data_IF_377946468568
#
_entry.id   IF_377946468568
#
_cell.length_a   1.000
_cell.length_b   1.000
_cell.length_c   1.000
_cell.angle_alpha   90.00
_cell.angle_beta   90.00
_cell.angle_gamma   90.00
#
_symmetry.space_group_name_H-M   'P 1'
#
loop_
_entity.id
_entity.type
_entity.pdbx_description
1 polymer ?
#
# COMPACT_ATOMS: atom_id res chain seq x y z
N UNK A 1 30.92 -5.18 -27.79
CA UNK A 1 29.68 -5.37 -28.19
C UNK A 1 28.82 -5.60 -27.10
N UNK A 2 29.12 -6.72 -26.57
CA UNK A 2 28.67 -7.86 -25.44
C UNK A 2 28.01 -6.89 -24.28
N UNK A 3 29.19 -6.03 -24.09
CA UNK A 3 29.52 -5.26 -22.31
C UNK A 3 28.82 -4.16 -22.67
N UNK A 4 28.41 -3.73 -23.72
CA UNK A 4 27.29 -2.06 -24.21
C UNK A 4 25.31 -3.08 -23.99
N UNK A 5 25.38 -4.45 -24.19
CA UNK A 5 24.04 -4.78 -24.15
C UNK A 5 23.77 -5.37 -22.88
N UNK A 6 24.75 -5.89 -21.85
CA UNK A 6 25.10 -5.71 -20.74
C UNK A 6 24.79 -4.76 -19.41
N UNK A 7 24.99 -3.64 -19.98
CA UNK A 7 24.99 -2.44 -19.21
C UNK A 7 23.27 -1.76 -19.96
N UNK A 8 22.96 -2.52 -21.15
CA UNK A 8 21.87 -1.80 -21.34
C UNK A 8 20.22 -2.45 -20.50
N UNK A 9 20.96 -3.93 -20.55
CA UNK A 9 20.00 -5.03 -19.50
C UNK A 9 19.69 -4.72 -18.04
N UNK A 10 21.05 -3.81 -17.94
CA UNK A 10 21.03 -3.51 -16.32
C UNK A 10 20.19 -2.30 -16.25
N UNK A 11 20.21 -1.27 -17.21
CA UNK A 11 19.35 0.18 -17.30
C UNK A 11 17.95 -0.04 -17.33
N UNK A 12 17.48 -1.20 -17.95
CA UNK A 12 16.47 -1.10 -18.40
C UNK A 12 15.42 -1.95 -17.14
N UNK A 13 16.41 -3.04 -16.52
CA UNK A 13 16.05 -3.49 -15.18
C UNK A 13 15.73 -2.61 -14.18
N UNK A 14 16.96 -1.88 -13.71
CA UNK A 14 16.86 -0.46 -12.76
C UNK A 14 15.38 0.24 -13.24
N UNK A 15 15.19 0.92 -14.97
CA UNK A 15 13.98 1.75 -15.03
C UNK A 15 12.92 0.97 -14.73
N UNK A 16 12.76 -0.38 -14.52
CA UNK A 16 11.46 -1.22 -14.50
C UNK A 16 10.94 -1.20 -12.90
N UNK A 17 12.42 -1.42 -12.28
CA UNK A 17 12.00 -1.39 -10.73
C UNK A 17 11.95 -0.19 -9.95
N UNK A 18 12.37 0.75 -10.59
CA UNK A 18 12.21 2.19 -10.03
C UNK A 18 10.45 2.32 -10.50
N UNK A 19 10.17 2.50 -11.79
CA UNK A 19 8.47 2.42 -12.19
C UNK A 19 7.80 1.80 -11.37
N UNK A 20 8.19 0.39 -10.98
CA UNK A 20 7.31 -0.74 -10.13
C UNK A 20 6.86 0.29 -8.65
N UNK A 21 8.58 0.42 -8.36
CA UNK A 21 8.12 0.80 -6.59
C UNK A 21 7.39 2.61 -6.75
N UNK A 22 7.51 3.26 -7.84
CA UNK A 22 7.02 4.64 -8.18
C UNK A 22 5.29 4.20 -7.92
N UNK A 23 5.03 3.09 -8.82
CA UNK A 23 3.54 2.88 -8.94
C UNK A 23 2.99 2.57 -7.88
N UNK A 24 3.53 1.93 -6.82
CA UNK A 24 2.60 1.05 -5.48
C UNK A 24 2.86 2.69 -4.68
N UNK A 25 3.74 3.79 -4.96
CA UNK A 25 3.81 4.60 -4.03
C UNK A 25 2.62 5.35 -4.33
N UNK A 26 2.63 5.48 -5.54
CA UNK A 26 0.97 6.41 -5.79
C UNK A 26 0.19 5.58 -5.47
N UNK A 27 -0.23 4.33 -5.29
CA UNK A 27 -1.68 3.94 -5.17
C UNK A 27 -1.38 3.44 -3.76
N UNK A 28 -0.31 3.83 -2.98
CA UNK A 28 -0.85 3.73 -1.16
C UNK A 28 -1.05 5.47 -0.90
N UNK A 29 -0.83 6.14 -1.57
CA UNK A 29 -1.04 7.70 -1.39
C UNK A 29 -2.27 7.94 -1.72
N UNK A 30 -2.93 7.23 -2.99
CA UNK A 30 -4.93 7.44 -3.41
C UNK A 30 -5.49 6.90 -2.46
N UNK A 31 -5.06 5.42 -2.33
CA UNK A 31 -5.79 4.99 -0.60
C UNK A 31 -5.87 5.98 0.53
N UNK A 32 -4.38 6.47 0.72
CA UNK A 32 -4.77 7.28 2.25
C UNK A 32 -5.05 8.32 1.90
N UNK A 33 -5.52 9.13 1.08
CA UNK A 33 -6.35 10.31 0.49
C UNK A 33 -7.97 9.36 0.51
N UNK A 34 -8.09 8.53 -0.04
CA UNK A 34 -9.54 7.97 0.15
C UNK A 34 -9.84 7.71 1.47
N UNK A 35 -8.90 6.94 2.72
CA UNK A 35 -9.40 6.84 3.66
C UNK A 35 -9.40 8.12 4.71
N UNK A 36 -8.50 8.88 4.16
CA UNK A 36 -8.56 10.49 5.00
C UNK A 36 -9.67 11.37 4.49
N UNK A 37 -10.49 10.69 3.21
CA UNK A 37 -11.62 11.40 3.22
C UNK A 37 -12.78 11.01 3.44
N UNK A 38 -13.07 9.92 4.22
CA UNK A 38 -14.21 9.19 4.70
C UNK A 38 -14.22 9.26 6.33
N UNK A 39 -12.95 8.95 7.04
CA UNK A 39 -12.79 8.96 8.20
C UNK A 39 -11.93 10.36 8.74
N UNK A 40 -12.79 11.45 9.53
CA UNK A 40 -11.79 12.74 10.05
C UNK A 40 -10.89 12.40 11.78
N UNK A 41 -9.80 12.48 11.57
CA UNK A 41 -9.11 12.46 12.93
C UNK A 41 -8.51 11.14 13.03
N UNK A 42 -8.28 10.58 11.82
CA UNK A 42 -7.08 9.42 11.74
C UNK A 42 -5.50 9.95 11.47
N UNK A 43 -5.33 9.19 12.45
CA UNK A 43 -3.64 8.90 11.75
C UNK A 43 -3.55 7.35 11.85
N UNK A 44 -3.11 7.96 10.01
CA UNK A 44 -2.20 6.04 9.59
C UNK A 44 -0.91 5.75 9.76
N UNK A 45 -0.67 4.81 10.13
CA UNK A 45 0.65 4.18 11.11
C UNK A 45 1.02 3.65 10.07
N UNK A 46 0.36 2.41 9.65
CA UNK A 46 0.62 2.11 8.55
C UNK A 46 -0.60 1.45 7.32
N UNK A 47 0.50 0.85 6.17
CA UNK A 47 0.12 0.43 4.69
C UNK A 47 0.66 -0.62 4.78
N UNK A 48 0.10 -1.84 4.29
CA UNK A 48 0.24 -2.92 3.88
C UNK A 48 -0.92 -3.28 2.25
N UNK A 49 -0.16 -3.90 1.34
CA UNK A 49 -0.46 -4.84 0.40
C UNK A 49 -0.71 -6.37 1.01
N UNK A 50 -2.15 -6.76 0.82
CA UNK A 50 -2.77 -7.79 1.13
C UNK A 50 -2.56 -8.69 -0.59
N UNK A 51 -1.90 -9.38 -0.82
CA UNK A 51 -1.90 -10.07 -2.45
C UNK A 51 -0.78 -10.31 -2.70
N UNK A 52 -0.59 -11.48 -3.67
CA UNK A 52 0.51 -12.22 -4.07
C UNK A 52 1.13 -11.65 -5.86
N UNK A 53 2.01 -11.71 -6.83
CA UNK A 53 2.41 -11.91 -7.91
C UNK A 53 1.51 -12.73 -8.64
N UNK A 54 0.08 -12.39 -9.13
CA UNK A 54 -0.90 -13.96 -9.88
C UNK A 54 -1.97 -13.64 -9.49
N UNK A 55 -2.42 -12.87 -8.75
CA UNK A 55 -3.58 -12.24 -7.89
C UNK A 55 -3.97 -11.26 -7.86
N UNK A 56 -3.88 -10.43 -8.56
CA UNK A 56 -3.79 -8.78 -8.71
C UNK A 56 -4.37 -8.04 -7.56
N UNK A 57 -3.54 -7.90 -6.72
CA UNK A 57 -3.57 -6.61 -5.50
C UNK A 57 -4.94 -6.26 -5.41
N UNK A 58 -6.03 -7.25 -4.41
CA UNK A 58 -7.09 -7.08 -4.36
C UNK A 58 -7.65 -5.98 -3.20
N UNK A 59 -7.15 -6.63 -2.46
CA UNK A 59 -6.96 -5.67 -1.17
C UNK A 59 -5.87 -5.05 -0.13
N UNK A 60 -6.20 -4.25 0.67
CA UNK A 60 -5.15 -3.76 1.28
C UNK A 60 -5.25 -3.60 2.69
N UNK A 61 -4.52 -3.58 3.63
CA UNK A 61 -4.91 -3.26 5.11
C UNK A 61 -4.12 -1.96 5.65
N UNK A 62 -4.57 -1.49 6.22
CA UNK A 62 -4.14 -0.32 7.20
C UNK A 62 -4.56 -0.31 8.35
N UNK A 63 -3.37 0.39 9.09
CA UNK A 63 -3.57 0.21 10.79
C UNK A 63 -2.93 1.77 10.85
N UNK A 64 -4.48 1.81 11.39
CA UNK A 64 -4.78 3.77 11.95
C UNK A 64 -5.16 3.74 13.51
N UNK A 65 -4.73 4.84 13.67
CA UNK A 65 -4.40 5.22 15.24
C UNK A 65 -6.31 6.06 15.15
N UNK A 66 -7.16 6.12 15.88
CA UNK A 66 -8.36 6.79 16.51
C UNK A 66 -8.38 6.73 17.38
N UNK A 67 -9.28 7.84 18.40
CA UNK A 67 -9.14 8.22 19.81
C UNK A 67 -8.27 7.41 20.30
N UNK A 68 -6.76 7.28 20.39
CA UNK A 68 -5.89 6.81 21.20
C UNK A 68 -6.26 5.35 20.86
N UNK A 69 -6.73 4.61 20.19
CA UNK A 69 -6.84 3.06 20.14
C UNK A 69 -6.33 3.03 18.34
N UNK A 70 -5.66 1.85 18.28
CA UNK A 70 -5.29 1.37 17.32
C UNK A 70 -6.44 0.37 16.34
N UNK A 71 -6.51 0.49 14.93
CA UNK A 71 -6.98 -0.28 14.39
C UNK A 71 -6.33 -0.64 13.12
N UNK A 72 -6.92 -1.95 12.53
CA UNK A 72 -6.73 -2.53 11.54
C UNK A 72 -7.75 -1.98 10.49
N UNK A 73 -7.76 -1.71 9.69
CA UNK A 73 -8.96 -1.18 8.57
C UNK A 73 -8.22 -2.62 7.04
N UNK A 74 -9.65 -3.36 6.34
CA UNK A 74 -9.80 -3.47 5.02
C UNK A 74 -9.91 -3.04 4.02
N UNK A 75 -9.53 -2.54 3.12
CA UNK A 75 -9.70 -2.03 2.31
C UNK A 75 -9.69 -2.54 0.68
N UNK A 76 -10.63 -2.17 -0.05
CA UNK A 76 -10.19 -2.57 -1.85
C UNK A 76 -9.51 -1.44 -3.01
N UNK A 77 -9.17 -2.09 -3.84
CA UNK A 77 -8.67 -1.11 -4.53
C UNK A 77 -9.08 0.25 -4.95
N UNK A 78 -10.58 0.70 -4.89
CA UNK A 78 -10.39 2.04 -4.67
C UNK A 78 -10.79 2.31 -3.56
N UNK A 79 -10.41 2.33 -2.67
CA UNK A 79 -10.25 2.96 -1.19
C UNK A 79 -11.57 2.11 0.03
N UNK A 80 -12.61 1.22 -0.69
CA UNK A 80 -14.00 1.56 0.04
C UNK A 80 -13.73 0.11 1.13
N UNK A 81 -14.21 0.92 1.83
CA UNK A 81 -13.56 -0.06 3.86
C UNK A 81 -14.76 -0.64 3.79
N UNK A 82 -14.12 -2.23 3.83
CA UNK A 82 -15.16 -3.52 4.27
C UNK A 82 -15.39 -4.04 5.69
N UNK A 83 -14.30 -4.29 6.25
CA UNK A 83 -13.74 -4.49 7.50
C UNK A 83 -12.90 -3.56 8.26
N UNK A 84 -13.24 -3.78 9.50
CA UNK A 84 -12.38 -3.12 10.72
C UNK A 84 -12.51 -4.03 12.03
N UNK A 85 -10.79 -4.10 12.21
CA UNK A 85 -10.81 -4.85 13.76
C UNK A 85 -9.92 -3.96 14.67
N UNK A 86 -10.43 -3.90 16.06
CA UNK A 86 -9.82 -3.34 17.19
C UNK A 86 -8.71 -4.24 17.27
N UNK A 87 -6.97 -3.57 17.26
CA UNK A 87 -6.09 -4.11 18.08
C UNK A 87 -5.80 -3.80 19.01
N UNK A 88 -6.70 -4.23 20.19
CA UNK A 88 -6.96 -4.09 21.62
C UNK A 88 -5.37 -4.79 22.14
N UNK A 89 -4.62 -3.45 22.25
CA UNK A 89 -3.75 -3.91 23.83
C UNK A 89 -4.19 -4.69 25.19
N UNK A 90 -4.03 -6.14 24.80
CA UNK A 90 -4.71 -7.67 25.37
C UNK A 90 -3.75 -6.95 26.76
N UNK A 91 -4.80 -7.11 27.61
CA UNK A 91 -3.99 -6.24 29.09
C UNK A 91 -3.44 -7.53 29.99
#
# INVERSE_FOLDING_TARGET
MIVTYIRSLLLVGIVMTVVVYEFIQIKYHDIKTAVAAQEQDIQIISIALIGGWGEWFQEYSLVIEKDESEYRIWMDTDGDIYDWEGLDEGS
#
